data_IF_362131861403
#
_entry.id   IF_362131861403
#
_cell.length_a   1.000
_cell.length_b   1.000
_cell.length_c   1.000
_cell.angle_alpha   90.00
_cell.angle_beta   90.00
_cell.angle_gamma   90.00
#
_symmetry.space_group_name_H-M   'P 1'
#
loop_
_entity.id
_entity.type
_entity.pdbx_description
1 polymer ?
#
# COMPACT_ATOMS: atom_id res chain seq x y z
N UNK A 1 -20.79 9.26 -10.65
CA UNK A 1 -19.25 9.88 -10.33
C UNK A 1 -18.73 8.44 -9.50
N UNK A 2 -17.46 8.24 -10.32
CA UNK A 2 -16.85 7.13 -10.04
C UNK A 2 -16.33 6.68 -9.07
N UNK A 3 -16.80 5.90 -8.48
CA UNK A 3 -16.59 5.63 -6.58
C UNK A 3 -15.21 4.70 -6.96
N UNK A 4 -13.92 5.22 -7.71
CA UNK A 4 -12.52 4.78 -8.17
C UNK A 4 -12.01 4.53 -7.18
N UNK A 5 -12.14 3.07 -6.24
CA UNK A 5 -11.00 2.96 -5.26
C UNK A 5 -10.41 1.46 -5.65
N UNK A 6 -9.08 1.67 -5.95
CA UNK A 6 -8.11 0.49 -6.15
C UNK A 6 -7.44 0.01 -5.04
N UNK A 7 -7.72 -1.58 -4.78
CA UNK A 7 -6.83 -2.06 -3.76
C UNK A 7 -5.87 -3.20 -4.52
N UNK A 8 -4.76 -3.47 -3.96
CA UNK A 8 -4.21 -3.91 -5.06
C UNK A 8 -3.08 -4.88 -4.35
N UNK A 9 -3.13 -6.16 -3.96
CA UNK A 9 -1.78 -6.41 -3.24
C UNK A 9 0.02 -5.97 -3.52
N UNK A 10 0.99 -5.76 -2.50
CA UNK A 10 1.91 -4.76 -3.25
C UNK A 10 2.83 -5.62 -4.14
N UNK A 11 2.58 -7.06 -4.19
CA UNK A 11 3.57 -7.79 -4.86
C UNK A 11 2.86 -7.78 -5.95
N UNK A 12 1.70 -7.50 -6.74
CA UNK A 12 1.43 -7.02 -7.89
C UNK A 12 1.69 -5.51 -8.20
N UNK A 13 1.43 -4.26 -7.23
CA UNK A 13 1.51 -2.93 -7.73
C UNK A 13 2.85 -2.67 -8.13
N UNK A 14 4.31 -4.03 -7.70
CA UNK A 14 5.79 -4.17 -8.16
C UNK A 14 5.76 -4.08 -9.10
N UNK A 15 4.73 -4.85 -10.01
CA UNK A 15 4.90 -5.14 -11.80
C UNK A 15 4.20 -4.09 -12.36
N UNK A 16 3.61 -3.18 -11.96
CA UNK A 16 3.22 -1.71 -12.65
C UNK A 16 4.61 -1.48 -12.44
N UNK A 17 5.01 -0.90 -13.88
CA UNK A 17 5.52 -0.05 -14.31
C UNK A 17 5.16 1.55 -14.68
N UNK A 18 3.91 1.33 -15.41
CA UNK A 18 3.45 2.18 -15.56
C UNK A 18 2.14 2.72 -15.32
N UNK A 19 1.72 3.98 -14.54
CA UNK A 19 0.61 4.31 -13.92
C UNK A 19 -0.44 4.32 -14.88
N UNK A 20 -1.35 3.24 -14.78
CA UNK A 20 -2.66 3.24 -15.57
C UNK A 20 -3.27 4.23 -15.64
N UNK A 21 -4.01 4.84 -16.81
CA UNK A 21 -4.70 6.44 -16.94
C UNK A 21 -5.99 6.20 -15.88
N UNK A 22 -6.53 5.32 -15.82
CA UNK A 22 -7.48 5.78 -14.81
C UNK A 22 -7.26 5.74 -13.44
N UNK A 23 -5.69 5.67 -13.06
CA UNK A 23 -5.00 5.72 -11.93
C UNK A 23 -4.65 7.27 -11.61
N UNK A 24 -4.96 7.86 -12.80
CA UNK A 24 -3.64 9.20 -12.67
C UNK A 24 -4.61 10.02 -11.72
N UNK A 25 -5.99 10.29 -11.35
CA UNK A 25 -6.45 10.93 -10.91
C UNK A 25 -6.77 11.02 -9.30
N UNK A 26 -6.26 9.87 -9.12
CA UNK A 26 -5.47 9.05 -7.65
C UNK A 26 -4.82 10.03 -6.73
N UNK A 27 -5.55 10.64 -5.64
CA UNK A 27 -4.70 11.75 -4.92
C UNK A 27 -4.47 11.41 -3.54
N UNK A 28 -5.02 9.73 -3.11
CA UNK A 28 -5.24 9.51 -1.53
C UNK A 28 -4.52 8.07 -1.79
N UNK A 29 -3.80 7.85 -1.15
CA UNK A 29 -2.98 5.95 -0.33
C UNK A 29 -2.86 5.92 1.07
N UNK A 30 -3.09 4.38 1.23
CA UNK A 30 -2.76 3.72 2.23
C UNK A 30 -1.91 2.66 1.88
N UNK A 31 -1.43 2.06 3.11
CA UNK A 31 -0.90 0.63 3.09
C UNK A 31 -1.23 0.16 4.22
N UNK A 32 -1.75 -1.39 3.93
CA UNK A 32 -2.25 -1.99 4.94
C UNK A 32 -2.60 -3.43 4.82
N UNK A 33 -2.45 -4.36 5.68
CA UNK A 33 -2.56 -6.02 5.79
C UNK A 33 -4.13 -6.13 5.78
N UNK A 34 -4.92 -7.03 5.81
CA UNK A 34 -6.23 -7.56 5.92
C UNK A 34 -6.93 -7.17 7.27
N UNK A 35 -6.80 -6.47 8.02
CA UNK A 35 -6.96 -5.87 9.76
C UNK A 35 -6.59 -4.74 10.11
N UNK A 36 -5.17 -4.33 9.51
CA UNK A 36 -4.46 -3.14 10.21
C UNK A 36 -4.03 -1.86 9.05
N UNK A 37 -4.42 -1.15 9.13
CA UNK A 37 -3.72 0.22 8.14
C UNK A 37 -2.47 0.73 9.04
N UNK A 38 -1.43 0.57 7.90
CA UNK A 38 0.05 1.09 8.33
C UNK A 38 0.39 2.39 8.21
N UNK A 39 -0.04 2.93 7.14
CA UNK A 39 -0.42 4.78 6.83
C UNK A 39 -1.21 4.98 5.79
N UNK A 40 -1.53 6.30 6.02
CA UNK A 40 -2.27 6.92 5.55
C UNK A 40 -1.92 8.39 4.66
N UNK A 41 -1.71 8.20 3.02
CA UNK A 41 -0.76 9.47 2.69
C UNK A 41 -1.84 10.51 1.87
N UNK A 42 -1.37 11.85 1.26
CA UNK A 42 -2.09 12.21 0.04
C UNK A 42 -1.12 12.63 -0.49
N UNK A 43 -1.16 12.97 -2.05
CA UNK A 43 -0.18 13.37 -2.85
C UNK A 43 -1.00 13.54 -4.28
N UNK A 44 -1.14 14.80 -5.01
CA UNK A 44 -1.59 15.45 -6.39
C UNK A 44 -1.37 13.99 -7.06
N UNK A 45 -0.41 13.05 -7.44
CA UNK A 45 -0.34 11.63 -7.98
C UNK A 45 0.10 10.69 -6.74
N UNK A 46 -0.95 10.29 -6.60
CA UNK A 46 -0.41 8.89 -5.42
C UNK A 46 -0.03 7.64 -6.02
N UNK A 47 0.03 7.42 -6.78
CA UNK A 47 1.32 6.15 -7.80
C UNK A 47 2.00 6.18 -7.47
N UNK A 48 2.69 7.45 -8.26
CA UNK A 48 4.51 8.03 -7.68
C UNK A 48 4.32 8.50 -6.32
N UNK A 49 4.23 8.40 -5.34
CA UNK A 49 4.26 9.12 -4.34
C UNK A 49 4.46 7.65 -3.46
N UNK A 50 3.71 6.58 -3.87
CA UNK A 50 3.79 4.93 -3.60
C UNK A 50 5.16 4.74 -3.53
N UNK A 51 5.93 4.54 -5.15
CA UNK A 51 6.77 4.59 -5.88
C UNK A 51 8.00 5.09 -5.10
N UNK A 52 7.48 6.11 -4.79
CA UNK A 52 8.45 7.31 -4.05
C UNK A 52 8.77 6.62 -2.78
N UNK A 53 7.69 6.13 -1.81
CA UNK A 53 7.92 5.86 -0.64
C UNK A 53 8.90 4.65 -0.57
N UNK A 54 8.64 3.48 -1.62
CA UNK A 54 9.26 2.12 -1.54
C UNK A 54 10.66 2.66 -1.87
N UNK A 55 11.01 3.40 -3.06
CA UNK A 55 12.29 3.40 -3.63
C UNK A 55 12.82 4.56 -2.52
N UNK A 56 12.77 5.14 -1.23
CA UNK A 56 13.40 5.81 -0.19
C UNK A 56 13.25 4.57 1.25
N UNK A 57 12.79 3.63 1.00
CA UNK A 57 12.74 2.64 2.23
C UNK A 57 14.19 2.16 2.18
N UNK A 58 14.65 1.55 1.23
CA UNK A 58 15.89 1.59 1.29
C UNK A 58 17.19 2.49 2.12
N UNK A 59 16.66 3.83 1.61
CA UNK A 59 17.81 4.85 2.68
C UNK A 59 17.48 5.05 3.88
N UNK A 60 16.30 4.38 4.56
CA UNK A 60 15.79 4.08 6.01
C UNK A 60 14.83 5.63 6.69
N UNK A 61 15.83 7.02 6.25
CA UNK A 61 15.49 8.75 7.00
C UNK A 61 14.10 8.99 6.21
N UNK A 62 13.82 8.70 4.79
CA UNK A 62 13.08 9.59 3.77
C UNK A 62 11.46 8.67 3.97
N UNK A 63 11.41 7.57 4.30
CA UNK A 63 10.44 6.82 4.17
C UNK A 63 10.09 5.37 5.18
N UNK A 64 9.28 6.03 6.47
CA UNK A 64 8.61 4.93 7.28
C UNK A 64 8.13 3.83 7.02
N UNK A 65 7.31 4.47 5.94
CA UNK A 65 6.07 3.19 5.27
C UNK A 65 6.99 2.46 4.38
N UNK A 66 8.23 2.92 3.45
CA UNK A 66 8.48 2.15 2.57
C UNK A 66 9.56 1.27 3.49
N UNK A 67 10.28 1.41 4.29
CA UNK A 67 11.02 0.76 5.29
C UNK A 67 10.58 -0.07 6.18
N UNK A 68 9.31 0.10 6.48
CA UNK A 68 8.27 -1.02 7.20
C UNK A 68 8.40 -2.46 6.20
N UNK A 69 8.11 -1.54 4.82
CA UNK A 69 7.70 -2.86 3.98
C UNK A 69 8.28 -3.37 3.85
N UNK A 70 10.10 -2.96 3.58
CA UNK A 70 11.06 -3.98 3.43
C UNK A 70 11.82 -4.81 4.76
N UNK A 71 11.27 -4.16 5.48
CA UNK A 71 11.86 -5.09 6.73
C UNK A 71 10.87 -5.86 7.32
N UNK A 72 9.85 -6.02 6.29
CA UNK A 72 8.92 -7.36 6.80
C UNK A 72 8.59 -8.05 5.66
N UNK A 73 9.45 -8.03 4.37
CA UNK A 73 9.40 -8.69 3.39
C UNK A 73 10.17 -9.89 3.53
N UNK A 74 9.46 -11.03 2.73
CA UNK A 74 8.80 -11.03 2.21
C UNK A 74 7.11 -11.05 2.43
N UNK A 75 6.73 -10.84 3.92
CA UNK A 75 5.52 -11.20 4.39
C UNK A 75 4.84 -9.87 3.79
N UNK A 76 5.36 -9.19 3.94
CA UNK A 76 5.00 -7.16 2.81
C UNK A 76 4.19 -7.57 1.56
N UNK A 77 4.69 -8.79 0.73
CA UNK A 77 4.31 -9.14 0.04
C UNK A 77 2.65 -9.40 0.01
N UNK A 78 2.07 -9.31 0.83
CA UNK A 78 -0.09 -9.57 0.86
C UNK A 78 -0.37 -8.13 1.49
N UNK A 79 0.79 -7.10 1.78
CA UNK A 79 -0.08 -6.07 1.82
C UNK A 79 -0.50 -5.53 0.80
N UNK A 80 -1.92 -4.82 1.14
CA UNK A 80 -2.76 -4.02 0.04
C UNK A 80 -2.23 -2.70 0.02
N UNK A 81 -1.83 -2.03 -1.14
CA UNK A 81 -1.90 -0.81 -1.51
C UNK A 81 -2.99 -0.29 -2.13
N UNK A 82 -3.97 0.45 -1.25
CA UNK A 82 -4.59 1.55 -2.14
C UNK A 82 -4.95 2.43 -2.36
N UNK A 83 -5.52 2.81 -3.30
CA UNK A 83 -5.57 4.69 -3.96
C UNK A 83 -6.95 4.83 -3.95
N UNK A 84 -6.90 5.85 -3.57
CA UNK A 84 -8.49 6.53 -3.30
C UNK A 84 -8.38 8.06 -4.41
N UNK A 85 -9.50 8.72 -4.95
CA UNK A 85 -9.63 10.13 -5.32
C UNK A 85 -10.47 10.40 -4.20
N UNK A 86 -10.02 11.71 -4.06
CA UNK A 86 -10.74 12.81 -2.88
C UNK A 86 -11.72 13.10 -3.27
N UNK A 87 -12.42 13.34 -4.93
CA UNK A 87 -13.54 13.37 -5.48
C UNK A 87 -14.34 11.96 -5.58
N UNK A 88 -14.04 11.23 -4.91
CA UNK A 88 -14.92 10.08 -4.56
C UNK A 88 -16.11 10.77 -3.63
N UNK A 89 -17.58 9.70 -3.96
CA UNK A 89 -18.88 9.95 -2.95
C UNK A 89 -18.71 10.13 -1.14
N UNK A 90 -17.29 8.95 -1.22
CA UNK A 90 -17.05 8.91 0.09
C UNK A 90 -16.49 9.93 1.06
N UNK A 91 -16.09 11.20 0.12
CA UNK A 91 -15.56 12.33 1.00
C UNK A 91 -16.34 13.80 0.78
N UNK A 92 -18.06 13.25 -0.17
CA UNK A 92 -18.67 14.27 0.09
C UNK A 92 -18.74 15.22 0.52
N UNK A 93 -19.04 14.56 2.47
CA UNK A 93 -19.50 15.18 3.17
C UNK A 93 -18.27 15.85 3.79
N UNK A 94 -17.22 15.73 3.43
CA UNK A 94 -15.72 16.60 3.90
C UNK A 94 -15.26 18.21 2.70
N UNK A 95 -16.72 17.91 1.67
CA UNK A 95 -16.62 18.49 0.36
C UNK A 95 -15.41 18.55 -0.27
N UNK A 96 -15.37 17.02 -0.72
CA UNK A 96 -13.91 16.68 -1.43
C UNK A 96 -12.50 17.17 -1.30
N UNK A 97 -12.27 17.82 -0.44
CA UNK A 97 -11.48 18.70 0.18
C UNK A 97 -9.81 17.66 0.11
N UNK A 98 -8.79 17.63 -0.44
CA UNK A 98 -7.65 16.46 -0.03
C UNK A 98 -7.50 16.42 1.21
N UNK A 99 -7.15 17.47 1.89
CA UNK A 99 -6.53 17.59 3.11
C UNK A 99 -7.20 16.89 4.46
N UNK A 100 -8.71 17.36 4.10
CA UNK A 100 -9.52 16.87 4.91
C UNK A 100 -9.98 15.64 4.60
N UNK A 101 -9.97 15.10 3.84
CA UNK A 101 -9.85 13.52 3.04
C UNK A 101 -8.79 12.52 3.84
N UNK A 102 -7.89 13.20 3.97
CA UNK A 102 -6.64 12.66 4.30
C UNK A 102 -6.83 12.31 5.93
N UNK A 103 -7.58 13.42 6.44
CA UNK A 103 -7.80 13.05 8.05
C UNK A 103 -8.56 12.66 8.00
N UNK A 104 -9.95 12.26 7.29
CA UNK A 104 -10.93 11.36 7.62
C UNK A 104 -10.60 10.46 7.60
N UNK A 105 -9.69 10.01 6.35
CA UNK A 105 -9.19 8.33 7.12
C UNK A 105 -8.07 7.92 7.66
N UNK A 106 -7.72 9.02 8.19
CA UNK A 106 -6.68 9.19 10.08
C UNK A 106 -7.35 8.26 10.91
N UNK A 107 -8.41 9.45 10.58
CA UNK A 107 -9.58 9.40 11.74
C UNK A 107 -10.22 8.23 12.12
N UNK A 108 -10.97 7.64 10.70
CA UNK A 108 -11.10 6.41 10.74
C UNK A 108 -10.38 5.17 11.20
N UNK A 109 -9.53 5.42 10.41
CA UNK A 109 -8.53 3.90 10.46
C UNK A 109 -7.43 3.54 11.44
N UNK A 110 -7.19 4.90 12.05
CA UNK A 110 -6.26 5.28 13.26
C UNK A 110 -4.58 4.51 13.12
N UNK A 111 -3.87 4.90 11.64
CA UNK A 111 -2.71 4.54 11.21
C UNK A 111 -1.53 4.56 11.75
N UNK A 112 -0.90 2.76 12.35
CA UNK A 112 0.24 3.11 12.74
C UNK A 112 1.45 3.74 12.84
N UNK A 113 1.46 4.33 11.50
CA UNK A 113 2.56 5.26 11.56
C UNK A 113 2.35 6.91 11.30
N UNK A 114 1.28 6.96 10.97
CA UNK A 114 0.51 8.73 11.09
C UNK A 114 0.75 8.76 12.19
N UNK A 115 1.28 9.87 12.70
CA UNK A 115 1.91 10.33 14.18
C UNK A 115 1.18 11.82 13.64
N UNK A 116 1.65 12.79 12.64
CA UNK A 116 0.77 13.61 12.76
C UNK A 116 -0.78 13.65 12.72
N UNK A 117 -1.92 14.15 13.18
CA UNK A 117 -3.31 14.31 12.85
C UNK A 117 -4.15 12.90 13.40
N UNK A 118 -2.83 11.94 14.13
CA UNK A 118 -3.72 11.03 14.85
C UNK A 118 -3.39 10.57 16.16
N UNK A 119 -4.33 11.10 17.21
CA UNK A 119 -3.92 11.40 18.35
C UNK A 119 -3.88 9.61 19.30
N UNK A 120 -3.92 8.61 18.79
CA UNK A 120 -3.85 7.45 19.28
C UNK A 120 -3.56 6.45 18.02
N UNK A 121 -2.62 6.48 17.51
CA UNK A 121 -2.43 5.55 15.91
C UNK A 121 -2.32 4.20 17.22
N UNK A 122 -3.08 3.11 16.38
CA UNK A 122 -3.03 1.56 16.20
C UNK A 122 -1.36 0.77 16.28
N UNK A 123 -1.19 0.13 17.56
CA UNK A 123 -0.15 -0.07 17.79
C UNK A 123 0.11 -1.31 16.72
N UNK A 124 1.52 -1.44 16.24
CA UNK A 124 1.97 -2.22 15.13
C UNK A 124 1.86 -3.63 16.00
N UNK A 125 1.24 -4.62 15.00
CA UNK A 125 1.13 -5.73 15.54
C UNK A 125 2.30 -6.80 16.18
N UNK A 126 2.24 -7.12 16.73
CA UNK A 126 3.64 -8.06 17.39
C UNK A 126 3.99 -9.09 16.34
N UNK A 127 3.28 -9.01 15.46
CA UNK A 127 3.76 -10.39 14.69
C UNK A 127 4.99 -9.31 13.14
N UNK A 128 4.81 -8.22 13.19
CA UNK A 128 5.63 -7.45 12.24
C UNK A 128 6.69 -6.80 12.88
N UNK A 129 7.75 -6.45 12.05
CA UNK A 129 8.88 -6.33 12.53
C UNK A 129 8.71 -4.87 12.64
N UNK A 130 9.54 -3.85 13.16
CA UNK A 130 9.36 -2.45 13.19
C UNK A 130 9.98 -1.74 12.46
N UNK A 131 9.94 -0.45 11.91
CA UNK A 131 10.38 -0.08 10.82
C UNK A 131 12.42 -0.10 10.96
N UNK A 132 12.56 0.47 11.97
CA UNK A 132 14.02 0.58 12.63
C UNK A 132 14.87 -0.74 12.63
N UNK A 133 14.15 -1.50 12.01
CA UNK A 133 14.87 -2.98 12.10
C UNK A 133 15.53 -3.44 10.89
N UNK A 134 16.73 -3.84 11.14
CA UNK A 134 17.40 -4.37 9.88
C UNK A 134 16.67 -5.43 8.86
N UNK A 135 16.71 -4.48 7.79
CA UNK A 135 16.32 -5.26 6.60
C UNK A 135 16.55 -6.22 6.12
N UNK A 136 15.47 -7.53 6.10
CA UNK A 136 15.63 -8.94 5.52
C UNK A 136 16.12 -8.84 3.81
N UNK A 137 15.47 -7.98 2.80
CA UNK A 137 15.19 -8.34 1.81
C UNK A 137 17.40 -8.07 1.24
N UNK A 138 17.28 -8.05 0.49
CA UNK A 138 18.24 -7.40 -0.84
C UNK A 138 18.22 -5.99 -0.81
N UNK A 139 19.32 -5.20 -1.25
CA UNK A 139 18.74 -3.92 -1.38
C UNK A 139 18.85 -3.55 -2.77
N UNK A 140 18.75 -4.80 -3.50
CA UNK A 140 18.10 -4.37 -5.36
C UNK A 140 17.04 -4.56 -5.51
N UNK A 141 16.05 -3.39 -5.61
CA UNK A 141 14.20 -3.19 -6.05
C UNK A 141 14.29 -4.37 -7.49
N UNK A 142 14.91 -4.76 -7.77
CA UNK A 142 14.89 -5.53 -8.98
C UNK A 142 14.61 -6.89 -8.68
N UNK A 143 16.14 -6.87 -7.56
CA UNK A 143 15.80 -8.24 -7.15
C UNK A 143 13.87 -8.23 -6.41
N UNK A 144 14.02 -7.98 -5.84
CA UNK A 144 12.61 -7.58 -4.98
C UNK A 144 11.25 -8.11 -6.27
N UNK A 145 10.92 -6.93 -7.09
CA UNK A 145 9.87 -7.21 -8.49
C UNK A 145 10.24 -8.90 -9.11
N UNK A 146 11.74 -9.39 -9.30
CA UNK A 146 11.70 -10.93 -9.68
C UNK A 146 11.24 -12.15 -8.62
N UNK A 147 11.35 -11.26 -7.33
CA UNK A 147 10.65 -12.23 -5.79
C UNK A 147 9.26 -11.74 -6.00
N UNK A 148 8.58 -10.79 -6.41
CA UNK A 148 7.29 -10.16 -6.40
C UNK A 148 6.96 -11.61 -7.77
N UNK A 149 7.18 -11.38 -9.07
CA UNK A 149 6.98 -11.69 -9.96
C UNK A 149 6.86 -13.16 -10.18
N UNK A 150 7.70 -14.07 -9.15
CA UNK A 150 7.48 -15.36 -9.15
C UNK A 150 6.45 -15.61 -8.06
N UNK A 151 5.77 -15.31 -7.20
CA UNK A 151 4.61 -15.37 -6.13
C UNK A 151 3.81 -14.87 -6.58
N UNK A 152 3.71 -14.10 -7.69
CA UNK A 152 2.54 -13.74 -8.35
C UNK A 152 2.13 -14.85 -9.46
N UNK A 153 3.25 -15.65 -10.20
CA UNK A 153 3.43 -16.52 -11.30
C UNK A 153 2.61 -17.36 -10.65
N UNK A 154 3.10 -17.91 -8.92
CA UNK A 154 2.92 -19.12 -8.28
C UNK A 154 1.08 -18.87 -7.82
N UNK A 155 0.77 -17.67 -7.07
CA UNK A 155 -0.60 -17.75 -7.05
C UNK A 155 -1.48 -17.70 -8.32
N UNK A 156 -1.13 -17.17 -9.35
CA UNK A 156 -2.02 -17.19 -10.93
C UNK A 156 -2.33 -19.08 -10.83
N UNK A 157 -1.18 -19.77 -11.04
CA UNK A 157 -1.01 -21.16 -11.19
C UNK A 157 -1.83 -22.16 -10.16
N UNK A 158 -1.99 -21.52 -9.02
CA UNK A 158 -2.72 -22.47 -7.75
C UNK A 158 -4.03 -21.77 -8.19
N UNK A 159 -4.44 -20.64 -8.81
CA UNK A 159 -5.48 -20.42 -8.84
C UNK A 159 -6.46 -21.19 -9.99
N UNK A 160 -5.59 -21.20 -11.08
CA UNK A 160 -6.11 -21.88 -12.17
C UNK A 160 -6.24 -23.53 -12.37
N UNK A 161 -5.26 -23.90 -11.06
CA UNK A 161 -5.74 -25.42 -10.97
C UNK A 161 -6.73 -25.60 -10.08
N UNK A 162 -7.34 -24.70 -9.05
CA UNK A 162 -8.75 -24.76 -7.95
C UNK A 162 -9.78 -24.58 -9.09
N UNK A 163 -9.37 -23.59 -10.06
CA UNK A 163 -10.28 -23.37 -11.19
C UNK A 163 -11.15 -24.53 -11.97
N UNK A 164 -10.04 -25.43 -12.58
CA UNK A 164 -10.29 -26.78 -13.33
C UNK A 164 -10.50 -27.99 -12.17
N UNK A 165 -10.16 -28.25 -11.15
CA UNK A 165 -11.02 -28.93 -9.90
C UNK A 165 -12.32 -28.32 -9.68
N UNK A 166 -12.47 -27.23 -9.91
CA UNK A 166 -14.04 -27.00 -9.42
C UNK A 166 -14.96 -27.06 -10.84
N UNK A 167 -14.04 -27.37 -11.60
CA UNK A 167 -15.15 -27.62 -13.07
C UNK A 167 -15.15 -29.10 -13.22
N UNK A 168 -14.93 -30.27 -12.28
CA UNK A 168 -14.85 -31.38 -12.46
C UNK A 168 -16.02 -31.53 -11.89
#
# INVERSE_FOLDING_TARGET
>A
MNNLTIAIPLKRFLLIEQCPTEWMNLNLYLFRDETVVFYVGQSQFAFARVWEHLLNGFKGQYSIAGRFIWANWPVSMKFSIELLSSQSQQFDIVGNDLSVAERALIQQWTPCFNVSLNSRPTPLPQAYLPPNANLRCGRSLNKLIHEAERAVQMDDNWALVRELEQTK
#
